data_IF_241808495140
#
_entry.id   IF_241808495140
#
_cell.length_a   1.000
_cell.length_b   1.000
_cell.length_c   1.000
_cell.angle_alpha   90.00
_cell.angle_beta   90.00
_cell.angle_gamma   90.00
#
_symmetry.space_group_name_H-M   'P 1'
#
loop_
_entity.id
_entity.type
_entity.pdbx_description
1 polymer ?
#
# COMPACT_ATOMS: atom_id res chain seq x y z
N UNK A 1 -8.26 -13.05 -27.04
CA UNK A 1 -7.05 -12.65 -27.31
C UNK A 1 -6.58 -11.64 -26.14
N UNK A 2 -6.99 -10.15 -26.44
CA UNK A 2 -6.54 -9.35 -25.41
C UNK A 2 -7.95 -8.53 -24.66
N UNK A 3 -9.16 -9.45 -24.40
CA UNK A 3 -10.16 -9.62 -23.14
C UNK A 3 -9.78 -10.64 -22.65
N UNK A 4 -9.75 -11.98 -22.93
CA UNK A 4 -9.11 -13.11 -22.08
C UNK A 4 -7.59 -12.70 -20.77
N UNK A 5 -6.67 -12.12 -21.49
CA UNK A 5 -5.76 -11.47 -20.60
C UNK A 5 -6.16 -10.38 -19.54
N UNK A 6 -6.99 -9.84 -19.79
CA UNK A 6 -8.22 -8.58 -18.75
C UNK A 6 -8.86 -9.32 -17.95
N UNK A 7 -9.32 -10.36 -18.19
CA UNK A 7 -10.11 -11.05 -17.33
C UNK A 7 -9.19 -11.51 -15.48
N UNK A 8 -8.41 -11.65 -15.48
CA UNK A 8 -8.29 -11.30 -14.52
C UNK A 8 -7.65 -10.25 -13.51
N UNK A 9 -7.50 -8.93 -14.23
CA UNK A 9 -7.73 -8.04 -14.04
C UNK A 9 -9.32 -7.50 -13.68
N UNK A 10 -10.09 -7.74 -13.89
CA UNK A 10 -11.73 -7.36 -13.99
C UNK A 10 -11.87 -8.11 -12.86
N UNK A 11 -11.35 -9.61 -12.62
CA UNK A 11 -11.80 -10.68 -11.61
C UNK A 11 -11.44 -9.64 -10.23
N UNK A 12 -10.25 -9.54 -10.06
CA UNK A 12 -9.57 -8.76 -9.36
C UNK A 12 -10.20 -7.56 -8.51
N UNK A 13 -10.80 -6.50 -10.07
CA UNK A 13 -11.87 -5.20 -9.68
C UNK A 13 -13.26 -5.96 -8.95
N UNK A 14 -13.63 -6.82 -8.95
CA UNK A 14 -14.72 -7.40 -8.56
C UNK A 14 -14.92 -7.99 -7.27
N UNK A 15 -13.34 -8.93 -6.97
CA UNK A 15 -13.02 -9.23 -5.82
C UNK A 15 -12.91 -7.14 -4.77
N UNK A 16 -11.89 -6.36 -4.61
CA UNK A 16 -11.80 -5.60 -4.24
C UNK A 16 -12.59 -4.11 -4.88
N UNK A 17 -13.70 -3.90 -5.05
CA UNK A 17 -14.34 -2.58 -5.88
C UNK A 17 -14.01 -1.40 -5.11
N UNK A 18 -14.22 -1.47 -3.97
CA UNK A 18 -14.17 -0.20 -2.91
C UNK A 18 -12.51 0.31 -3.17
N UNK A 19 -11.44 -0.71 -3.02
CA UNK A 19 -10.26 -0.05 -2.96
C UNK A 19 -10.24 0.27 -4.16
N UNK A 20 -10.19 -0.64 -5.32
CA UNK A 20 -10.04 -0.22 -7.13
C UNK A 20 -10.87 1.52 -7.00
N UNK A 21 -12.06 1.40 -6.83
CA UNK A 21 -12.67 2.64 -7.14
C UNK A 21 -11.69 4.06 -5.86
N UNK A 22 -11.86 3.61 -4.83
CA UNK A 22 -10.86 4.53 -4.09
C UNK A 22 -9.68 4.45 -4.95
N UNK A 23 -9.04 4.12 -5.38
CA UNK A 23 -7.62 4.85 -5.78
C UNK A 23 -7.78 4.83 -7.28
N UNK A 24 -9.40 4.50 -8.64
CA UNK A 24 -9.60 5.18 -9.59
C UNK A 24 -10.10 6.73 -9.38
N UNK A 25 -10.87 6.98 -8.46
CA UNK A 25 -11.42 8.10 -8.20
C UNK A 25 -10.13 9.08 -7.65
N UNK A 26 -9.25 8.77 -6.84
CA UNK A 26 -8.41 9.18 -6.57
C UNK A 26 -7.49 9.94 -7.56
N UNK A 27 -7.14 9.47 -8.43
CA UNK A 27 -6.18 9.18 -9.53
C UNK A 27 -7.07 10.29 -10.49
N UNK A 28 -8.34 10.10 -10.80
CA UNK A 28 -8.93 11.04 -11.79
C UNK A 28 -9.14 12.09 -11.21
N UNK A 29 -9.68 12.60 -10.05
CA UNK A 29 -9.25 13.63 -9.58
C UNK A 29 -8.31 14.57 -8.98
N UNK A 30 -6.98 13.57 -8.96
CA UNK A 30 -5.93 14.22 -8.83
C UNK A 30 -5.75 14.54 -7.29
N UNK A 31 -6.46 13.90 -6.52
CA UNK A 31 -6.08 13.49 -5.09
C UNK A 31 -5.20 13.08 -4.73
N UNK A 32 -4.22 14.43 -4.27
CA UNK A 32 -3.02 13.66 -3.82
C UNK A 32 -3.30 13.36 -2.16
N UNK A 33 -3.02 12.16 -1.69
CA UNK A 33 -2.82 11.67 -0.81
C UNK A 33 -1.93 12.59 0.56
N UNK A 34 -1.08 13.54 -0.07
CA UNK A 34 -0.05 14.43 0.25
C UNK A 34 -0.35 15.55 0.28
N UNK A 35 -1.50 16.53 0.33
CA UNK A 35 -2.21 17.26 -0.22
C UNK A 35 -3.52 17.63 1.16
N UNK A 36 -3.54 18.66 1.72
CA UNK A 36 -4.68 19.09 2.63
C UNK A 36 -5.79 19.40 1.52
N UNK A 37 -6.81 18.76 2.57
CA UNK A 37 -7.12 18.29 3.65
C UNK A 37 -7.34 16.61 3.48
N UNK A 38 -6.83 15.98 2.80
CA UNK A 38 -7.38 14.84 2.21
C UNK A 38 -5.57 14.15 3.22
N UNK A 39 -4.76 15.09 3.21
CA UNK A 39 -3.49 14.35 4.38
C UNK A 39 -4.29 14.25 5.85
N UNK A 40 -4.72 15.56 6.47
CA UNK A 40 -5.29 15.26 7.84
C UNK A 40 -6.31 14.76 7.94
N UNK A 41 -7.22 14.16 7.02
CA UNK A 41 -8.42 13.14 7.30
C UNK A 41 -7.91 11.74 7.06
N UNK A 42 -6.62 11.95 6.47
CA UNK A 42 -6.42 10.05 6.29
C UNK A 42 -5.37 9.96 7.75
N UNK A 43 -4.57 10.79 8.05
CA UNK A 43 -4.00 11.16 9.27
C UNK A 43 -5.10 10.61 10.59
N UNK A 44 -6.17 11.38 10.68
CA UNK A 44 -7.42 10.79 11.57
C UNK A 44 -7.65 9.30 11.42
N UNK A 45 -7.83 8.84 10.22
CA UNK A 45 -8.94 7.31 10.13
C UNK A 45 -7.24 6.60 10.78
N UNK A 46 -6.12 6.90 11.20
CA UNK A 46 -5.46 6.33 11.10
C UNK A 46 -4.32 5.60 10.49
N UNK A 47 -4.74 6.37 9.05
CA UNK A 47 -3.85 5.77 8.02
C UNK A 47 -2.75 6.95 7.65
N UNK A 48 -1.16 6.60 8.33
CA UNK A 48 -0.14 7.55 8.00
C UNK A 48 -0.20 7.00 6.42
N UNK A 49 0.33 8.01 5.55
CA UNK A 49 0.89 7.71 4.31
C UNK A 49 2.08 7.54 4.51
N UNK A 50 2.53 6.16 4.46
CA UNK A 50 4.01 5.45 4.41
C UNK A 50 4.90 6.41 3.32
N UNK A 51 5.35 7.51 3.34
CA UNK A 51 6.41 7.36 2.73
C UNK A 51 7.20 6.86 2.88
N UNK A 52 7.84 5.73 2.44
CA UNK A 52 9.17 5.22 2.70
C UNK A 52 8.92 4.15 3.63
N UNK A 53 9.11 2.97 3.03
CA UNK A 53 9.48 1.89 4.39
C UNK A 53 10.09 2.03 5.35
N UNK A 54 8.92 1.91 6.07
CA UNK A 54 9.16 1.37 8.24
C UNK A 54 8.01 0.37 8.81
N UNK A 55 8.73 -1.21 7.75
CA UNK A 55 8.18 -2.33 8.56
C UNK A 55 9.20 -2.24 9.94
N UNK A 56 8.35 -1.14 11.12
CA UNK A 56 8.90 -1.23 12.41
C UNK A 56 7.85 -2.48 12.41
N UNK A 57 8.74 -3.40 12.64
CA UNK A 57 8.30 -4.77 13.66
C UNK A 57 9.30 -4.32 14.43
N UNK A 58 8.76 -4.77 15.56
CA UNK A 58 9.08 -4.30 17.19
C UNK A 58 10.16 -5.32 17.31
N UNK A 59 10.96 -4.49 18.21
CA UNK A 59 11.54 -5.49 19.26
C UNK A 59 13.06 -5.74 18.29
N UNK A 60 14.42 -5.32 19.00
CA UNK A 60 15.50 -6.08 19.57
C UNK A 60 16.68 -4.76 18.89
N UNK A 61 17.27 -3.92 19.81
CA UNK A 61 18.84 -3.77 20.04
C UNK A 61 19.49 -4.97 19.38
N UNK A 62 20.31 -5.09 17.95
CA UNK A 62 21.06 -5.87 17.22
C UNK A 62 22.01 -4.58 16.39
N UNK A 63 23.25 -4.43 17.21
CA UNK A 63 24.34 -3.62 16.62
C UNK A 63 24.81 -4.72 15.87
N UNK A 64 25.41 -3.98 14.90
CA UNK A 64 25.31 -4.68 13.28
C UNK A 64 26.44 -5.68 13.29
N UNK A 65 26.15 -6.85 12.78
CA UNK A 65 26.99 -7.59 12.37
C UNK A 65 26.16 -9.06 11.10
N UNK A 66 26.62 -8.92 10.18
CA UNK A 66 26.23 -10.36 9.60
C UNK A 66 25.79 -11.84 10.20
N UNK A 67 24.43 -12.02 9.93
CA UNK A 67 24.05 -13.07 10.85
C UNK A 67 24.26 -14.56 10.36
N UNK A 68 24.87 -15.26 10.90
CA UNK A 68 25.60 -16.60 10.41
C UNK A 68 23.87 -17.26 10.34
N UNK A 69 24.05 -18.19 9.19
CA UNK A 69 22.34 -18.96 9.27
C UNK A 69 23.56 -20.50 8.99
N UNK A 70 23.29 -21.36 9.72
CA UNK A 70 23.26 -22.68 9.81
C UNK A 70 22.34 -23.54 9.50
N UNK A 71 22.81 -24.01 8.08
CA UNK A 71 21.79 -24.89 7.79
C UNK A 71 21.99 -27.23 8.10
N UNK A 72 21.48 -27.83 8.38
CA UNK A 72 22.03 -29.14 9.01
C UNK A 72 20.84 -29.73 7.80
#
# INVERSE_FOLDING_TARGET
MFLDELTPFVQELTAHPVAFLGGLTSGLLRLSLSDDPVKSWLQNQGITPTGGDSGGWGGSDRNGGPQSISID
#
